data_IF_855453790026
#
_entry.id   IF_855453790026
#
_cell.length_a   1.000
_cell.length_b   1.000
_cell.length_c   1.000
_cell.angle_alpha   90.00
_cell.angle_beta   90.00
_cell.angle_gamma   90.00
#
_symmetry.space_group_name_H-M   'P 1'
#
loop_
_entity.id
_entity.type
_entity.pdbx_description
1 polymer ?
#
# COMPACT_ATOMS: atom_id res chain seq x y z
N UNK A 1 7.25 -28.56 6.30
CA UNK A 1 6.33 -27.16 5.55
C UNK A 1 6.88 -26.72 4.70
N UNK A 2 6.68 -27.06 3.48
CA UNK A 2 6.97 -25.77 2.72
C UNK A 2 6.69 -24.26 2.70
N UNK A 3 7.55 -23.75 3.24
CA UNK A 3 7.28 -22.42 3.43
C UNK A 3 6.59 -21.99 2.28
N UNK A 4 6.24 -20.91 1.88
CA UNK A 4 6.09 -19.83 1.17
C UNK A 4 7.23 -19.32 0.27
N UNK A 5 7.62 -19.55 -0.91
CA UNK A 5 8.81 -19.11 -1.23
C UNK A 5 8.97 -17.67 -1.57
N UNK A 6 7.22 -17.08 -1.69
CA UNK A 6 7.20 -15.64 -2.01
C UNK A 6 6.07 -14.86 -1.19
N UNK A 7 6.45 -13.42 -0.52
CA UNK A 7 5.66 -12.50 0.27
C UNK A 7 5.17 -11.96 -1.12
N UNK A 8 3.98 -11.26 -0.65
CA UNK A 8 3.09 -10.08 -1.44
C UNK A 8 3.73 -8.86 -0.69
N UNK A 9 3.86 -7.98 -2.03
CA UNK A 9 3.96 -6.57 -1.86
C UNK A 9 3.05 -5.75 -2.53
N UNK A 10 2.66 -4.45 -1.81
CA UNK A 10 1.23 -3.93 -2.06
C UNK A 10 2.06 -1.93 -2.18
N UNK A 11 1.67 -2.19 -3.45
CA UNK A 11 1.60 0.31 -3.37
C UNK A 11 0.24 0.32 -3.39
N UNK A 12 0.35 1.61 -2.96
CA UNK A 12 -0.72 2.09 -2.73
C UNK A 12 -0.58 3.86 -2.70
N UNK A 13 -0.95 4.69 -3.85
CA UNK A 13 -0.91 5.62 -3.85
C UNK A 13 -2.25 6.57 -3.59
N UNK A 14 -2.31 7.98 -3.02
CA UNK A 14 -3.23 8.23 -3.01
C UNK A 14 -2.82 10.05 -2.90
N UNK A 15 -3.77 11.01 -3.76
CA UNK A 15 -3.51 12.55 -3.76
C UNK A 15 -4.29 13.06 -2.09
N UNK A 16 -3.24 13.91 -1.55
CA UNK A 16 -4.10 14.61 -0.69
C UNK A 16 -4.84 15.86 -1.48
N UNK A 17 -6.01 16.08 -0.75
CA UNK A 17 -6.95 17.35 -1.30
C UNK A 17 -6.59 18.59 -0.62
N UNK A 18 -6.30 18.24 0.51
CA UNK A 18 -5.96 19.85 1.36
C UNK A 18 -3.95 19.60 1.42
N UNK A 19 -3.44 20.44 1.48
CA UNK A 19 -2.06 20.51 2.21
C UNK A 19 -2.08 19.54 3.57
N UNK A 20 -1.16 18.61 4.00
CA UNK A 20 -1.06 17.94 4.90
C UNK A 20 -0.74 18.09 6.15
N UNK A 21 -0.28 19.79 6.40
CA UNK A 21 -0.08 20.53 7.46
C UNK A 21 -1.24 20.89 7.83
N UNK A 22 -2.66 20.68 7.46
CA UNK A 22 -3.75 21.95 7.17
C UNK A 22 -4.82 20.94 8.47
N UNK A 23 -5.70 21.57 8.71
CA UNK A 23 -6.61 21.24 9.64
C UNK A 23 -7.66 20.50 9.29
N UNK A 24 -7.46 20.33 8.34
CA UNK A 24 -8.58 19.74 7.71
C UNK A 24 -8.17 18.25 6.91
N UNK A 25 -6.58 17.80 7.24
CA UNK A 25 -5.75 16.87 6.80
C UNK A 25 -5.57 15.93 8.61
N UNK A 26 -6.17 16.56 9.44
CA UNK A 26 -5.28 16.64 11.20
C UNK A 26 -5.61 14.98 11.32
N UNK A 27 -7.27 14.41 11.53
CA UNK A 27 -8.09 13.63 11.73
C UNK A 27 -7.33 12.68 11.07
N UNK A 28 -6.75 12.50 9.69
CA UNK A 28 -6.33 11.79 9.13
C UNK A 28 -5.16 11.50 9.57
N UNK A 29 -4.37 12.03 9.71
CA UNK A 29 -2.81 11.91 9.95
C UNK A 29 -2.63 11.35 11.26
N UNK A 30 -4.11 11.76 12.71
CA UNK A 30 -3.82 10.60 13.63
C UNK A 30 -4.57 9.72 14.03
N UNK A 31 -4.87 9.62 12.97
CA UNK A 31 -5.33 7.61 12.23
C UNK A 31 -4.16 6.95 11.62
N UNK A 32 -3.17 7.74 11.42
CA UNK A 32 -1.83 6.66 10.58
C UNK A 32 -1.10 5.98 11.82
N UNK A 33 -1.05 6.50 13.07
CA UNK A 33 -0.23 5.95 13.90
C UNK A 33 -1.07 4.48 14.34
N UNK A 34 -1.89 4.52 14.85
CA UNK A 34 -3.14 3.46 15.48
C UNK A 34 -3.35 2.31 13.86
N UNK A 35 -3.43 2.50 12.34
CA UNK A 35 -3.60 1.82 11.45
C UNK A 35 -1.99 1.02 10.80
N UNK A 36 -1.23 1.71 11.37
CA UNK A 36 0.38 1.05 11.18
C UNK A 36 1.02 -0.03 12.48
N UNK A 37 0.44 0.40 13.61
CA UNK A 37 -0.31 -0.50 14.71
C UNK A 37 -1.30 -1.77 14.52
N UNK A 38 -2.14 -1.53 13.93
CA UNK A 38 -2.88 -2.46 13.69
C UNK A 38 -2.76 -3.56 12.04
N UNK A 39 -1.71 -2.53 11.07
CA UNK A 39 -1.22 -3.61 10.29
C UNK A 39 -0.07 -4.65 10.96
N UNK A 40 0.71 -4.01 11.50
CA UNK A 40 2.28 -4.55 12.77
C UNK A 40 1.48 -6.00 13.49
N UNK A 41 0.67 -5.91 13.89
CA UNK A 41 -0.06 -6.93 14.99
C UNK A 41 -1.14 -7.66 14.13
N UNK A 42 -1.39 -7.34 12.74
CA UNK A 42 -2.21 -8.49 11.83
C UNK A 42 -1.95 -9.71 11.71
N UNK A 43 -2.21 -10.51 11.48
CA UNK A 43 -1.65 -12.16 10.96
C UNK A 43 -1.50 -11.80 9.53
N UNK A 44 0.13 -12.57 9.31
CA UNK A 44 0.43 -11.90 7.97
C UNK A 44 1.20 -11.02 7.43
N UNK A 45 1.42 -10.12 8.31
CA UNK A 45 2.20 -9.05 8.31
C UNK A 45 3.84 -9.05 8.38
N UNK A 46 4.26 -8.38 7.23
CA UNK A 46 5.83 -8.91 7.34
C UNK A 46 6.13 -6.92 7.65
N UNK A 47 6.61 -6.28 6.84
CA UNK A 47 6.88 -5.08 6.65
C UNK A 47 5.92 -3.65 5.85
N UNK A 48 6.27 -2.63 6.30
CA UNK A 48 5.83 -1.31 5.68
C UNK A 48 6.79 -0.18 5.46
N UNK A 49 6.80 0.46 4.97
CA UNK A 49 7.40 1.61 4.58
C UNK A 49 7.38 2.46 5.44
N UNK A 50 8.49 2.81 6.27
CA UNK A 50 8.15 4.27 6.91
C UNK A 50 9.38 4.99 6.83
N UNK A 51 8.59 6.46 6.61
CA UNK A 51 9.51 7.61 6.51
C UNK A 51 10.18 8.51 7.37
N UNK A 52 10.68 9.55 7.48
CA UNK A 52 11.45 9.80 8.28
C UNK A 52 10.56 10.48 9.24
N UNK A 53 9.26 10.73 9.61
CA UNK A 53 8.22 10.53 10.96
C UNK A 53 7.87 9.33 10.44
N UNK A 54 7.90 8.65 11.69
CA UNK A 54 7.70 7.10 12.10
C UNK A 54 6.12 6.86 11.77
N UNK A 55 5.21 8.15 11.62
CA UNK A 55 3.62 8.02 11.08
C UNK A 55 3.51 7.58 10.06
N UNK A 56 4.45 7.64 9.13
CA UNK A 56 4.03 7.09 7.60
C UNK A 56 4.73 7.66 6.82
N UNK A 57 4.43 7.32 5.05
CA UNK A 57 5.86 8.15 4.08
C UNK A 57 4.89 9.42 3.49
N UNK A 58 4.44 9.89 4.62
CA UNK A 58 4.06 11.30 4.02
C UNK A 58 5.00 12.63 3.38
N UNK A 59 6.68 12.34 4.01
CA UNK A 59 7.18 13.08 4.37
C UNK A 59 8.40 12.57 3.01
N UNK A 60 8.27 11.44 2.24
CA UNK A 60 8.91 11.13 1.61
C UNK A 60 8.89 11.95 0.45
N UNK A 61 10.07 11.92 -0.34
CA UNK A 61 10.25 12.27 -1.76
C UNK A 61 9.85 11.19 -2.59
N UNK A 62 8.62 11.50 -3.52
CA UNK A 62 7.85 10.09 -4.30
C UNK A 62 8.40 10.66 -5.37
N UNK A 63 8.33 9.29 -6.54
CA UNK A 63 8.26 9.18 -7.72
C UNK A 63 7.20 9.98 -8.07
N UNK A 64 6.13 9.64 -7.79
CA UNK A 64 4.49 9.69 -8.00
C UNK A 64 3.77 11.01 -7.83
N UNK A 65 4.62 12.33 -7.68
CA UNK A 65 4.91 13.27 -7.36
C UNK A 65 4.27 14.07 -6.25
N UNK A 66 4.33 15.89 -6.50
CA UNK A 66 3.58 16.47 -5.00
C UNK A 66 2.18 15.62 -4.60
N UNK A 67 2.50 15.68 -3.49
CA UNK A 67 0.99 16.18 -2.67
C UNK A 67 0.43 14.34 -2.67
N UNK A 68 1.11 13.79 -2.76
CA UNK A 68 1.18 12.10 -2.81
C UNK A 68 1.68 11.43 -1.61
N UNK A 69 0.37 10.17 -1.17
CA UNK A 69 1.08 9.96 0.03
C UNK A 69 0.67 8.73 -0.47
N UNK A 70 1.92 7.65 0.13
CA UNK A 70 2.43 6.17 -0.44
C UNK A 70 2.03 5.74 1.19
N UNK A 71 1.50 4.73 0.43
CA UNK A 71 1.55 3.44 1.53
C UNK A 71 1.95 1.93 0.87
N UNK A 72 2.92 1.65 1.25
CA UNK A 72 3.58 0.40 0.91
C UNK A 72 3.97 -0.72 2.18
N UNK A 73 3.74 -1.82 1.41
CA UNK A 73 3.65 -3.15 2.48
C UNK A 73 3.58 -4.21 2.16
N UNK A 74 4.39 -5.29 2.70
CA UNK A 74 4.64 -6.92 2.49
C UNK A 74 4.01 -7.30 3.61
N UNK A 75 3.44 -8.37 2.81
CA UNK A 75 2.21 -9.32 3.64
C UNK A 75 2.94 -11.12 3.36
N UNK A 76 2.59 -12.11 3.94
CA UNK A 76 2.91 -13.26 3.60
C UNK A 76 1.52 -13.41 2.41
N UNK A 77 0.20 -12.85 2.34
CA UNK A 77 -0.44 -13.34 1.15
C UNK A 77 -1.62 -12.45 0.91
N UNK A 78 -2.44 -12.66 0.05
CA UNK A 78 -2.98 -11.85 -0.58
C UNK A 78 -4.40 -11.75 0.47
N UNK A 79 -4.56 -12.85 1.00
CA UNK A 79 -5.51 -13.04 2.10
C UNK A 79 -5.33 -12.52 2.98
N UNK A 80 -4.26 -12.34 3.88
CA UNK A 80 -3.64 -11.76 5.22
C UNK A 80 -3.81 -10.24 4.76
N UNK A 81 -3.57 -9.36 3.53
CA UNK A 81 -3.69 -8.22 3.18
C UNK A 81 -5.54 -7.92 3.15
N UNK A 82 -5.95 -8.82 2.47
CA UNK A 82 -7.33 -8.64 2.64
C UNK A 82 -8.35 -8.68 3.51
N UNK A 83 -7.93 -9.61 4.64
CA UNK A 83 -8.22 -9.53 6.19
C UNK A 83 -7.73 -8.25 7.14
N UNK A 84 -6.60 -7.48 6.72
CA UNK A 84 -6.09 -6.72 7.46
C UNK A 84 -6.98 -5.36 6.58
N UNK A 85 -7.00 -5.10 5.39
CA UNK A 85 -8.20 -4.28 4.34
C UNK A 85 -9.38 -4.24 4.64
N UNK A 86 -9.90 -5.19 4.86
CA UNK A 86 -11.91 -5.22 4.89
C UNK A 86 -12.19 -5.77 6.06
N UNK A 87 -11.70 -6.86 7.01
CA UNK A 87 -12.05 -7.36 8.16
C UNK A 87 -11.44 -6.39 9.75
N UNK A 88 -10.61 -5.31 9.30
CA UNK A 88 -10.02 -4.88 10.51
C UNK A 88 -10.90 -3.26 10.84
N UNK A 89 -10.40 -2.19 11.90
CA UNK A 89 -10.52 -0.90 11.66
C UNK A 89 -10.24 0.02 10.59
N UNK A 90 -8.94 -0.92 9.58
CA UNK A 90 -8.92 0.01 8.30
C UNK A 90 -9.86 0.40 7.00
N UNK A 91 -11.04 -0.52 7.22
CA UNK A 91 -12.36 -0.30 6.47
C UNK A 91 -13.05 1.20 6.87
N UNK A 92 -13.03 1.56 8.09
CA UNK A 92 -13.41 2.79 8.49
C UNK A 92 -12.81 3.96 8.09
N UNK A 93 -11.53 4.15 7.83
CA UNK A 93 -10.39 4.96 6.87
C UNK A 93 -11.20 4.83 5.40
N UNK A 94 -10.74 3.56 4.67
CA UNK A 94 -11.07 3.56 3.26
C UNK A 94 -12.67 4.20 3.25
N UNK A 95 -13.36 3.69 3.78
CA UNK A 95 -14.92 4.42 3.78
C UNK A 95 -14.87 5.83 3.79
N UNK A 96 -14.02 6.92 4.97
CA UNK A 96 -13.87 8.17 4.93
C UNK A 96 -13.23 8.77 4.39
N UNK A 97 -12.75 7.96 3.37
CA UNK A 97 -11.12 8.24 2.47
C UNK A 97 -11.40 9.49 2.00
N UNK A 98 -12.46 9.99 1.17
CA UNK A 98 -13.02 11.07 0.34
C UNK A 98 -12.54 12.59 1.51
N UNK A 99 -12.92 12.43 2.36
CA UNK A 99 -12.59 13.76 3.46
C UNK A 99 -11.09 14.35 3.26
N UNK A 100 -10.18 13.61 2.99
CA UNK A 100 -8.56 13.68 2.94
C UNK A 100 -8.05 13.61 1.34
N UNK A 101 -8.66 12.66 0.63
CA UNK A 101 -8.13 11.96 -0.41
C UNK A 101 -8.79 12.65 -1.51
N UNK A 102 -8.61 12.92 -2.69
CA UNK A 102 -8.71 13.16 -3.96
C UNK A 102 -8.65 11.73 -5.06
N UNK A 103 -9.53 10.90 -5.04
CA UNK A 103 -9.33 9.66 -5.54
C UNK A 103 -10.30 9.37 -6.86
N UNK A 104 -10.80 10.62 -7.26
CA UNK A 104 -11.86 10.23 -8.48
C UNK A 104 -10.34 10.86 -9.78
N UNK A 105 -9.42 11.18 -9.41
CA UNK A 105 -8.31 11.71 -10.83
C UNK A 105 -6.91 10.51 -10.67
N UNK A 106 -7.03 9.40 -9.97
CA UNK A 106 -6.41 8.44 -9.97
C UNK A 106 -6.71 6.90 -10.64
N UNK A 107 -6.37 7.09 -11.80
CA UNK A 107 -6.05 5.51 -12.75
C UNK A 107 -4.83 5.12 -12.06
N UNK A 108 -4.80 3.41 -11.17
CA UNK A 108 -3.50 2.82 -10.56
C UNK A 108 -3.15 3.46 -9.89
N UNK A 109 -3.99 3.37 -8.84
CA UNK A 109 -3.49 3.72 -7.45
C UNK A 109 -2.95 2.67 -6.83
N UNK A 110 -3.36 1.17 -6.92
CA UNK A 110 -2.77 0.10 -6.17
C UNK A 110 -2.69 -0.72 -6.85
N UNK A 111 -0.84 -0.87 -6.82
CA UNK A 111 -0.38 -2.61 -7.27
C UNK A 111 0.14 -3.32 -6.24
N UNK A 112 0.15 -4.64 -7.20
CA UNK A 112 0.21 -5.80 -6.02
C UNK A 112 1.17 -6.63 -7.01
N UNK A 113 2.14 -7.38 -6.55
CA UNK A 113 3.12 -8.16 -7.06
C UNK A 113 3.74 -9.31 -6.14
N UNK A 114 4.39 -10.24 -6.43
CA UNK A 114 5.26 -11.35 -5.59
C UNK A 114 6.52 -10.90 -5.17
N UNK A 115 7.51 -10.71 -4.04
CA UNK A 115 8.37 -10.72 -3.97
C UNK A 115 9.24 -12.25 -3.99
N UNK A 116 10.78 -12.29 -3.62
CA UNK A 116 11.21 -13.71 -2.89
C UNK A 116 10.77 -13.34 -1.51
N UNK A 117 10.70 -14.57 -0.58
CA UNK A 117 11.15 -13.97 1.18
C UNK A 117 11.95 -13.37 1.18
N UNK A 118 12.24 -12.47 2.32
CA UNK A 118 13.32 -11.47 2.85
C UNK A 118 13.78 -10.61 1.85
N UNK A 119 12.84 -10.70 0.34
CA UNK A 119 13.34 -8.82 -0.33
C UNK A 119 12.24 -7.86 0.22
N UNK A 120 12.74 -6.74 0.81
CA UNK A 120 12.00 -5.36 0.81
C UNK A 120 11.91 -4.86 -0.50
N UNK A 121 11.15 -3.93 -1.32
CA UNK A 121 10.98 -3.50 -2.52
C UNK A 121 11.10 -2.51 -2.14
N UNK A 122 11.99 -1.59 -2.88
CA UNK A 122 11.78 0.21 -2.70
C UNK A 122 10.55 0.99 -3.60
N UNK A 123 11.01 2.17 -3.79
CA UNK A 123 9.85 3.26 -4.26
C UNK A 123 10.34 2.82 -5.76
N UNK A 124 11.58 2.77 -6.23
CA UNK A 124 11.96 2.63 -7.35
C UNK A 124 11.40 0.98 -8.35
N UNK A 125 11.03 0.49 -7.26
CA UNK A 125 11.03 -1.03 -7.80
C UNK A 125 8.75 -0.90 -8.15
N UNK A 126 8.48 -0.39 -7.07
CA UNK A 126 7.04 0.08 -6.89
C UNK A 126 6.66 1.03 -7.99
N UNK A 127 7.64 2.07 -8.36
CA UNK A 127 6.72 2.62 -9.34
C UNK A 127 7.00 1.63 -10.78
N UNK A 128 8.02 0.78 -10.67
CA UNK A 128 8.06 0.46 -12.10
C UNK A 128 7.09 -1.08 -12.34
N UNK A 129 6.22 -1.34 -11.26
CA UNK A 129 5.40 -2.13 -11.05
C UNK A 129 4.13 -1.16 -11.31
N UNK A 130 4.01 -0.28 -10.78
CA UNK A 130 2.44 0.34 -11.26
C UNK A 130 2.36 0.82 -12.38
N UNK A 131 3.45 1.42 -13.01
CA UNK A 131 3.89 1.72 -14.74
C UNK A 131 3.14 0.81 -15.22
N UNK A 132 4.34 -0.16 -15.02
CA UNK A 132 3.51 -2.03 -15.88
C UNK A 132 2.12 -2.01 -15.96
N UNK A 133 1.88 -2.17 -14.63
CA UNK A 133 0.00 -2.41 -14.52
C UNK A 133 -0.28 -1.11 -15.47
N UNK A 134 -0.47 0.16 -15.64
CA UNK A 134 -1.11 1.09 -15.64
C UNK A 134 -0.56 0.93 -18.10
N UNK A 135 0.15 0.57 -18.37
CA UNK A 135 0.00 0.30 -19.61
C UNK A 135 -0.30 -1.49 -20.01
N UNK A 136 -0.10 -2.45 -19.44
CA UNK A 136 -0.30 -3.97 -19.95
C UNK A 136 -1.59 -4.24 -18.94
N UNK A 137 -1.86 -3.24 -18.28
CA UNK A 137 -3.31 -4.12 -17.21
C UNK A 137 -2.91 -5.18 -16.03
N UNK A 138 -3.98 -6.04 -15.45
CA UNK A 138 -3.16 -6.81 -14.46
C UNK A 138 -2.17 -8.32 -15.38
N UNK A 139 -1.32 -8.32 -14.69
CA UNK A 139 -0.61 -9.50 -15.16
C UNK A 139 0.79 -10.26 -13.89
N UNK A 140 0.93 -11.30 -14.12
CA UNK A 140 2.14 -11.93 -12.81
C UNK A 140 3.03 -10.97 -12.35
N UNK A 141 3.11 -10.24 -13.19
CA UNK A 141 4.42 -9.17 -12.96
C UNK A 141 3.76 -8.15 -12.08
N UNK A 142 2.47 -7.95 -12.27
CA UNK A 142 1.87 -6.41 -11.57
C UNK A 142 0.09 -6.92 -11.61
N UNK A 143 -0.34 -6.57 -10.23
CA UNK A 143 -1.50 -6.85 -10.60
C UNK A 143 -2.13 -6.06 -9.09
N UNK A 144 -3.29 -6.52 -9.40
CA UNK A 144 -4.73 -5.97 -8.38
C UNK A 144 -5.50 -6.91 -7.20
N UNK A 145 -6.15 -6.08 -6.13
CA UNK A 145 -6.91 -7.43 -5.26
C UNK A 145 -8.16 -7.35 -5.92
N UNK A 146 -8.55 -7.27 -7.11
CA UNK A 146 -9.25 -7.47 -7.85
C UNK A 146 -9.38 -8.36 -9.01
N UNK A 147 -8.01 -8.71 -9.57
CA UNK A 147 -7.54 -9.33 -10.67
C UNK A 147 -5.94 -10.09 -10.03
N UNK A 148 -6.55 -10.62 -8.58
CA UNK A 148 -5.02 -11.46 -8.30
C UNK A 148 -4.51 -12.38 -9.10
N UNK A 149 -2.73 -12.39 -8.80
CA UNK A 149 -1.94 -13.48 -9.31
C UNK A 149 -1.52 -14.23 -8.49
N UNK A 150 -1.41 -16.05 -9.23
CA UNK A 150 -0.83 -17.09 -7.76
C UNK A 150 0.80 -16.60 -7.67
N UNK A 151 0.91 -16.95 -6.20
CA UNK A 151 2.25 -16.91 -5.89
C UNK A 151 3.47 -17.42 -7.12
N UNK A 152 4.45 -17.40 -7.99
CA UNK A 152 5.27 -17.82 -8.18
C UNK A 152 5.62 -19.64 -7.59
N UNK A 153 5.49 -20.28 -8.52
CA UNK A 153 5.98 -22.04 -8.27
C UNK A 153 7.56 -21.64 -8.57
N UNK A 154 8.58 -22.13 -7.50
CA UNK A 154 9.69 -22.29 -7.11
C UNK A 154 10.00 -23.51 -8.05
#
# INVERSE_FOLDING_TARGET
>A
MTGMAHHLAQLNIARARFPIDSPRFRSFLDGLAPLNDLAESSPGYVWRLIGEAEQGAIDIVTPFGDNVIVNMSVWETVESLRDYTYNSGHLDYLRRRREWLDHENITGHLVLWWVPVGHIPDLAEAADRLAHLEQHGPTEHAFTLRHPSPPPIS
#
